data_IF_938597754811
#
_entry.id   IF_938597754811
#
_cell.length_a   1.000
_cell.length_b   1.000
_cell.length_c   1.000
_cell.angle_alpha   90.00
_cell.angle_beta   90.00
_cell.angle_gamma   90.00
#
_symmetry.space_group_name_H-M   'P 1'
#
loop_
_entity.id
_entity.type
_entity.pdbx_description
1 polymer ?
#
# COMPACT_ATOMS: atom_id res chain seq x y z
N UNK A 1 -44.45 6.02 27.74
CA UNK A 1 -42.93 6.08 27.52
C UNK A 1 -42.18 6.36 28.46
N UNK A 2 -41.25 5.36 29.03
CA UNK A 2 -40.06 5.77 30.52
C UNK A 2 -39.07 6.62 30.20
N UNK A 3 -38.52 7.58 30.47
CA UNK A 3 -37.68 8.60 30.03
C UNK A 3 -35.96 7.82 29.80
N UNK A 4 -35.95 6.31 31.11
CA UNK A 4 -34.46 5.50 30.60
C UNK A 4 -34.61 4.52 29.51
N UNK A 5 -36.13 4.10 28.81
CA UNK A 5 -35.71 3.63 27.48
C UNK A 5 -35.41 4.27 26.56
N UNK A 6 -35.84 5.48 26.20
CA UNK A 6 -35.14 6.31 25.16
C UNK A 6 -33.78 6.68 25.17
N UNK A 7 -33.11 6.66 26.22
CA UNK A 7 -31.82 6.85 26.15
C UNK A 7 -30.39 5.79 26.07
N UNK A 8 -31.23 4.18 26.50
CA UNK A 8 -30.61 3.34 25.96
C UNK A 8 -30.88 2.96 24.51
N UNK A 9 -32.28 3.04 23.95
CA UNK A 9 -31.77 3.22 22.51
C UNK A 9 -31.05 4.10 22.12
N UNK A 10 -31.03 5.08 22.30
CA UNK A 10 -30.26 6.12 21.56
C UNK A 10 -28.55 5.59 21.97
N UNK A 11 -28.16 4.98 23.04
CA UNK A 11 -26.97 4.54 22.85
C UNK A 11 -26.76 3.74 22.47
N UNK A 12 -27.62 2.71 22.15
CA UNK A 12 -27.54 1.36 20.97
C UNK A 12 -27.49 1.91 19.85
N UNK A 13 -28.07 2.56 19.21
CA UNK A 13 -27.77 3.15 18.35
C UNK A 13 -26.45 3.85 17.80
N UNK A 14 -25.93 4.65 18.46
CA UNK A 14 -24.78 5.36 18.96
C UNK A 14 -23.69 4.59 18.89
N UNK A 15 -23.55 3.28 19.80
CA UNK A 15 -22.85 2.29 19.69
C UNK A 15 -22.48 1.33 18.63
N UNK A 16 -23.79 1.23 17.80
CA UNK A 16 -23.75 0.27 16.58
C UNK A 16 -23.24 1.49 15.18
N UNK A 17 -23.54 2.75 15.07
CA UNK A 17 -22.93 3.55 14.01
C UNK A 17 -21.14 3.39 14.64
N UNK A 18 -20.72 3.53 15.69
CA UNK A 18 -19.60 4.03 16.11
C UNK A 18 -19.05 2.41 15.53
N UNK A 19 -19.35 0.99 15.92
CA UNK A 19 -19.11 -0.30 15.45
C UNK A 19 -18.70 0.05 13.70
N UNK A 20 -19.86 0.48 13.01
CA UNK A 20 -19.72 0.56 11.38
C UNK A 20 -18.74 1.14 10.90
N UNK A 21 -18.68 2.35 11.78
CA UNK A 21 -17.45 3.27 11.33
C UNK A 21 -16.03 3.11 11.41
N UNK A 22 -16.38 1.76 12.85
CA UNK A 22 -14.67 0.92 13.03
C UNK A 22 -14.37 0.21 11.94
N UNK A 23 -15.46 -0.56 11.83
CA UNK A 23 -15.45 -2.04 10.58
C UNK A 23 -15.00 -1.32 9.66
N UNK A 24 -15.70 -0.17 8.65
CA UNK A 24 -15.10 0.25 7.68
C UNK A 24 -13.90 0.53 7.63
N UNK A 25 -12.79 1.62 8.57
CA UNK A 25 -11.61 2.20 9.03
C UNK A 25 -10.63 1.24 9.15
N UNK A 26 -11.26 0.02 9.26
CA UNK A 26 -10.31 -1.22 9.72
C UNK A 26 -10.26 -1.92 8.18
N UNK A 27 -10.92 -2.06 7.89
CA UNK A 27 -10.98 -2.68 6.33
C UNK A 27 -10.29 -1.94 5.02
N UNK A 28 -10.74 -0.84 4.95
CA UNK A 28 -10.27 0.65 4.27
C UNK A 28 -8.34 0.21 4.01
N UNK A 29 -7.63 0.05 4.55
CA UNK A 29 -6.03 0.03 4.91
C UNK A 29 -5.81 -0.83 3.73
N UNK A 30 -6.34 -2.60 3.90
CA UNK A 30 -5.91 -3.05 3.43
C UNK A 30 -6.22 -3.43 1.77
N UNK A 31 -7.79 -3.10 1.79
CA UNK A 31 -8.39 -3.00 0.21
C UNK A 31 -7.45 -1.92 -0.87
N UNK A 32 -6.96 -0.80 -0.30
CA UNK A 32 -6.38 0.32 -0.53
C UNK A 32 -4.59 -0.28 -1.17
N UNK A 33 -4.21 -1.01 0.07
CA UNK A 33 -2.68 -1.43 -0.31
C UNK A 33 -2.93 -3.26 -1.77
N UNK A 34 -3.98 -3.54 -1.35
CA UNK A 34 -4.10 -4.97 -2.44
C UNK A 34 -4.43 -3.84 -3.82
N UNK A 35 -5.49 -3.41 -3.86
CA UNK A 35 -5.30 -2.19 -5.01
C UNK A 35 -4.37 -1.67 -5.59
N UNK A 36 -3.76 -1.15 -4.48
CA UNK A 36 -2.63 -0.45 -4.96
C UNK A 36 -1.63 -1.72 -5.74
N UNK A 37 -1.06 -2.51 -5.14
CA UNK A 37 -0.45 -3.65 -5.83
C UNK A 37 -1.24 -4.43 -7.05
N UNK A 38 -2.53 -4.07 -7.27
CA UNK A 38 -2.80 -4.73 -8.62
C UNK A 38 -2.53 -3.98 -9.73
N UNK A 39 -3.12 -2.98 -9.62
CA UNK A 39 -2.85 -1.64 -10.19
C UNK A 39 -0.97 -1.42 -11.14
N UNK A 40 -0.31 -1.49 -9.70
CA UNK A 40 1.44 -1.74 -10.40
C UNK A 40 1.42 -2.66 -10.86
N UNK A 41 0.85 -3.69 -10.51
CA UNK A 41 1.32 -4.93 -11.15
C UNK A 41 0.73 -4.86 -13.23
N UNK A 42 -0.36 -4.40 -13.07
CA UNK A 42 -0.96 -4.13 -13.87
C UNK A 42 -0.56 -2.76 -15.33
N UNK A 43 0.28 -2.05 -14.04
CA UNK A 43 1.44 -1.03 -14.99
C UNK A 43 0.07 0.44 -15.57
N UNK A 44 -0.96 0.02 -14.01
CA UNK A 44 -1.94 1.47 -14.00
C UNK A 44 -1.33 2.35 -13.31
N UNK A 45 0.00 3.07 -13.52
CA UNK A 45 0.95 3.77 -12.06
C UNK A 45 0.10 5.09 -11.80
N UNK A 46 -0.67 5.84 -12.67
CA UNK A 46 -1.51 6.97 -12.45
C UNK A 46 -2.84 6.49 -11.34
N UNK A 47 -3.28 5.26 -11.11
CA UNK A 47 -4.44 5.22 -10.66
C UNK A 47 -3.65 4.23 -9.55
N UNK A 48 -2.46 4.08 -9.41
CA UNK A 48 -1.98 3.40 -8.35
C UNK A 48 -1.36 4.41 -7.45
N UNK A 49 -0.79 5.89 -8.06
CA UNK A 49 -0.05 6.90 -7.37
C UNK A 49 -1.91 7.74 -6.54
N UNK A 50 -2.80 7.16 -7.12
CA UNK A 50 -4.20 8.35 -6.64
C UNK A 50 -4.24 7.39 -5.39
N UNK A 51 -3.45 6.34 -5.14
CA UNK A 51 -4.27 5.89 -3.78
C UNK A 51 -2.87 5.85 -2.76
N UNK A 52 -2.12 6.86 -3.38
CA UNK A 52 -1.35 7.22 -2.04
C UNK A 52 -1.48 8.91 -1.29
N UNK A 53 -0.77 8.69 -0.28
CA UNK A 53 -1.26 10.02 0.80
C UNK A 53 -0.61 11.27 0.41
N UNK A 54 0.11 11.20 -0.76
CA UNK A 54 0.83 12.34 -1.26
C UNK A 54 2.23 12.56 -1.04
N UNK A 55 2.70 11.64 0.50
CA UNK A 55 4.09 12.17 0.54
C UNK A 55 4.94 11.01 -0.15
N UNK A 56 4.70 9.95 -1.09
CA UNK A 56 5.48 9.54 -2.29
C UNK A 56 4.52 9.21 -3.37
N UNK A 57 5.05 9.10 -4.39
CA UNK A 57 4.88 9.11 -5.53
C UNK A 57 5.34 7.89 -6.85
N UNK A 58 4.39 7.81 -7.47
CA UNK A 58 4.66 6.78 -8.82
C UNK A 58 4.40 7.76 -9.73
N UNK A 59 5.20 7.79 -10.81
CA UNK A 59 4.91 8.51 -12.34
C UNK A 59 5.61 8.35 -13.47
N UNK A 60 4.73 8.04 -14.69
CA UNK A 60 5.82 8.20 -16.11
C UNK A 60 7.15 9.37 -15.96
N UNK A 61 8.16 8.60 -16.17
CA UNK A 61 9.12 9.41 -16.45
C UNK A 61 9.25 10.14 -18.23
N UNK A 62 9.75 10.92 -18.36
CA UNK A 62 10.06 11.40 -19.87
C UNK A 62 11.18 10.61 -20.32
N UNK A 63 10.98 10.21 -21.42
CA UNK A 63 11.18 8.80 -22.33
C UNK A 63 10.62 7.29 -22.01
N UNK A 64 9.47 7.88 -21.31
CA UNK A 64 8.88 6.19 -21.13
C UNK A 64 9.15 5.51 -20.01
N UNK A 65 10.18 5.91 -18.91
CA UNK A 65 10.36 5.07 -17.80
C UNK A 65 9.27 5.77 -16.76
N UNK A 66 9.92 5.30 -15.65
CA UNK A 66 8.74 5.00 -14.59
C UNK A 66 9.68 5.62 -13.39
N UNK A 67 9.38 6.97 -12.30
CA UNK A 67 9.70 7.51 -11.18
C UNK A 67 9.14 7.11 -10.28
N UNK A 68 9.92 7.04 -9.21
CA UNK A 68 9.24 6.40 -7.99
C UNK A 68 9.68 7.31 -6.95
N UNK A 69 9.43 8.17 -6.03
CA UNK A 69 9.64 8.99 -4.92
C UNK A 69 9.20 8.63 -3.65
N UNK A 70 9.79 7.50 -2.88
CA UNK A 70 9.66 7.50 -1.27
C UNK A 70 8.91 8.55 -0.43
N UNK A 71 8.61 8.59 0.60
CA UNK A 71 8.54 9.47 1.99
C UNK A 71 9.75 10.39 2.50
N UNK A 72 10.86 9.44 2.06
CA UNK A 72 12.08 10.12 2.24
C UNK A 72 13.14 11.12 1.09
N UNK A 73 12.32 10.93 -0.02
CA UNK A 73 12.58 11.91 -0.64
C UNK A 73 13.46 11.14 -1.53
N UNK A 74 14.35 9.98 -1.27
CA UNK A 74 14.73 9.38 -2.24
C UNK A 74 13.62 9.11 -3.45
N UNK A 75 14.45 9.43 -4.86
CA UNK A 75 14.35 9.02 -5.88
C UNK A 75 15.10 7.48 -6.61
N UNK A 76 13.76 6.99 -7.47
CA UNK A 76 14.71 5.75 -8.21
C UNK A 76 13.93 5.85 -9.57
N UNK A 77 14.33 5.64 -10.95
CA UNK A 77 13.80 6.03 -12.39
C UNK A 77 14.17 4.14 -12.67
N UNK A 78 13.24 3.95 -13.27
CA UNK A 78 12.95 2.66 -13.55
C UNK A 78 12.98 2.72 -14.93
N UNK A 79 13.90 2.22 -15.70
CA UNK A 79 13.56 1.92 -17.60
C UNK A 79 12.59 1.65 -17.83
N UNK A 80 11.75 1.69 -18.99
CA UNK A 80 10.64 1.10 -19.61
C UNK A 80 10.66 -0.26 -19.65
N UNK A 81 11.81 -1.06 -19.92
CA UNK A 81 12.01 -2.75 -19.58
C UNK A 81 11.97 -3.32 -18.29
N UNK A 82 11.64 -3.00 -17.34
CA UNK A 82 11.72 -2.98 -15.45
C UNK A 82 10.98 -2.58 -15.12
N UNK A 83 9.80 -1.97 -15.76
CA UNK A 83 8.71 -1.29 -14.49
C UNK A 83 7.60 -2.74 -14.28
N UNK A 84 7.73 -3.93 -14.59
CA UNK A 84 6.69 -5.07 -14.05
C UNK A 84 7.15 -5.15 -12.76
N UNK A 85 6.18 -4.69 -11.90
CA UNK A 85 6.40 -5.13 -10.61
C UNK A 85 5.86 -6.62 -10.29
N UNK A 86 6.56 -7.49 -9.36
CA UNK A 86 5.88 -8.56 -8.81
C UNK A 86 5.65 -8.39 -7.24
N UNK A 87 4.83 -8.90 -6.61
CA UNK A 87 4.50 -9.22 -5.20
C UNK A 87 5.40 -10.63 -4.99
N UNK A 88 6.46 -10.53 -4.48
CA UNK A 88 7.01 -12.18 -4.51
C UNK A 88 6.56 -12.42 -2.88
N UNK A 89 6.36 -13.29 -2.64
CA UNK A 89 6.32 -14.62 -0.99
C UNK A 89 7.80 -14.02 -0.73
N UNK A 90 8.69 -14.33 -1.69
CA UNK A 90 9.84 -14.04 -0.96
C UNK A 90 10.40 -13.00 -0.38
N UNK A 91 9.95 -11.86 -1.14
CA UNK A 91 9.86 -10.09 -0.33
C UNK A 91 9.48 -10.05 1.10
N UNK A 92 7.73 -10.29 0.88
CA UNK A 92 7.12 -10.55 2.05
C UNK A 92 7.73 -11.43 3.66
N UNK A 93 8.57 -12.59 2.92
CA UNK A 93 9.87 -12.64 4.16
C UNK A 93 10.59 -12.22 4.72
N UNK A 94 11.12 -10.70 3.73
CA UNK A 94 12.03 -10.28 4.58
C UNK A 94 11.31 -8.92 5.27
N UNK A 95 9.98 -8.58 5.09
CA UNK A 95 9.34 -7.78 6.35
C UNK A 95 9.23 -8.19 7.75
N UNK A 96 9.36 -7.90 8.65
CA UNK A 96 9.50 -7.91 10.25
C UNK A 96 7.85 -8.58 10.27
N UNK A 97 7.74 -10.03 11.22
CA UNK A 97 6.53 -10.73 11.06
C UNK A 97 5.22 -9.65 11.81
N UNK A 98 4.42 -9.49 11.31
CA UNK A 98 3.13 -8.86 11.77
C UNK A 98 3.39 -8.74 12.75
N UNK A 99 2.78 -8.12 13.74
CA UNK A 99 2.42 -8.27 15.13
C UNK A 99 0.85 -8.11 15.15
N UNK A 100 0.70 -8.70 16.31
CA UNK A 100 -0.86 -8.44 16.95
C UNK A 100 -1.38 -7.03 16.74
N UNK A 101 -0.09 -5.91 17.43
CA UNK A 101 -0.82 -4.52 17.30
C UNK A 101 -0.63 -4.36 15.46
N UNK A 102 0.20 -4.55 14.92
CA UNK A 102 0.06 -4.44 13.70
C UNK A 102 -1.46 -4.55 13.10
N UNK A 103 -1.67 -5.72 13.24
CA UNK A 103 -3.25 -6.01 13.29
C UNK A 103 -4.37 -5.61 13.37
N UNK A 104 -4.14 -4.91 14.75
CA UNK A 104 -5.23 -4.02 15.63
C UNK A 104 -5.28 -2.55 15.06
N UNK A 105 -4.40 -2.04 14.81
CA UNK A 105 -4.28 -0.79 14.34
C UNK A 105 -3.94 -0.54 13.12
N UNK A 106 -4.44 -1.37 12.00
CA UNK A 106 -4.52 -1.63 10.48
C UNK A 106 -3.34 -1.31 9.88
N UNK A 107 -2.33 -1.37 10.53
CA UNK A 107 -1.02 -1.25 9.94
C UNK A 107 -0.38 -2.82 9.25
N UNK A 108 -0.50 -2.20 7.85
CA UNK A 108 -0.26 -3.24 6.77
C UNK A 108 0.98 -2.71 6.25
N UNK A 109 1.52 -3.80 6.14
CA UNK A 109 3.30 -3.48 4.89
C UNK A 109 2.90 -4.73 3.42
N UNK A 110 3.60 -4.28 3.16
CA UNK A 110 4.00 -5.19 1.81
C UNK A 110 5.00 -4.28 1.00
N UNK A 111 6.20 -5.60 -0.23
CA UNK A 111 6.82 -4.73 -0.60
C UNK A 111 6.73 -5.22 -2.06
N UNK A 112 6.90 -4.54 -3.14
CA UNK A 112 6.80 -4.74 -4.61
C UNK A 112 8.37 -4.89 -5.08
N UNK A 113 8.57 -5.95 -5.82
CA UNK A 113 10.34 -5.68 -7.12
C UNK A 113 9.63 -5.89 -8.53
N UNK A 114 10.43 -4.56 -9.13
CA UNK A 114 10.78 -4.52 -10.19
C UNK A 114 11.43 -5.44 -10.57
N UNK A 115 11.04 -6.12 -11.84
CA UNK A 115 12.72 -7.10 -12.46
C UNK A 115 12.83 -6.48 -13.91
N UNK A 116 13.79 -6.65 -13.57
CA UNK A 116 14.39 -5.94 -15.10
C UNK A 116 14.66 -7.53 -16.05
N UNK A 117 15.10 -7.37 -17.81
CA UNK A 117 15.05 -8.22 -18.04
C UNK A 117 16.18 -9.11 -17.41
N UNK A 118 16.64 -10.46 -17.82
CA UNK A 118 16.84 -11.39 -18.12
C UNK A 118 17.48 -12.09 -18.64
N UNK A 119 18.93 -12.34 -18.63
CA UNK A 119 19.75 -13.90 -20.15
C UNK A 119 19.94 -14.85 -19.26
N UNK A 120 19.96 -15.57 -19.65
CA UNK A 120 20.22 -16.97 -19.00
C UNK A 120 19.97 -17.58 -17.32
N UNK A 121 18.63 -16.27 -16.65
CA UNK A 121 18.78 -16.37 -14.93
C UNK A 121 19.60 -15.22 -14.26
N UNK A 122 20.18 -14.66 -15.35
CA UNK A 122 20.91 -13.47 -14.55
C UNK A 122 20.06 -12.25 -15.10
N UNK A 123 20.15 -11.50 -13.94
CA UNK A 123 19.31 -9.95 -14.27
C UNK A 123 19.90 -8.85 -14.70
N UNK A 124 19.95 -8.29 -15.82
CA UNK A 124 20.92 -7.30 -16.81
C UNK A 124 21.06 -6.32 -15.93
N UNK A 125 19.81 -5.93 -14.97
CA UNK A 125 19.59 -4.47 -14.53
C UNK A 125 19.17 -5.29 -12.97
N UNK A 126 20.04 -4.39 -12.09
CA UNK A 126 19.76 -4.63 -10.54
C UNK A 126 17.94 -4.65 -10.03
N UNK A 127 17.16 -5.51 -9.33
CA UNK A 127 16.05 -5.53 -9.14
C UNK A 127 15.74 -4.39 -8.37
N UNK A 128 14.58 -3.44 -8.74
CA UNK A 128 14.25 -2.56 -7.60
C UNK A 128 13.02 -2.56 -6.85
N UNK A 129 13.52 -2.73 -4.94
CA UNK A 129 12.25 -3.37 -4.18
C UNK A 129 11.12 -1.92 -3.61
N UNK A 130 10.14 -1.87 -4.06
CA UNK A 130 9.28 -0.52 -3.33
C UNK A 130 8.59 -1.07 -2.05
N UNK A 131 8.79 -0.62 -0.78
CA UNK A 131 8.42 -1.03 0.58
C UNK A 131 7.09 0.24 0.54
N UNK A 132 5.89 -0.78 0.80
CA UNK A 132 4.59 0.16 1.17
C UNK A 132 4.45 -0.35 2.36
N UNK A 133 3.68 1.07 3.20
CA UNK A 133 3.16 0.85 4.20
C UNK A 133 2.11 1.45 4.35
N UNK A 134 0.80 1.13 5.46
CA UNK A 134 -0.39 1.77 5.57
C UNK A 134 -0.69 2.13 6.90
N UNK A 135 -0.28 3.68 6.98
CA UNK A 135 -0.30 4.04 8.71
C UNK A 135 -1.82 5.08 8.73
N UNK A 136 -2.67 5.04 10.06
CA UNK A 136 -3.78 5.64 10.49
C UNK A 136 -4.33 5.37 8.87
N UNK A 137 -4.67 4.13 7.99
CA UNK A 137 -5.55 4.35 6.77
C UNK A 137 -5.23 4.99 5.62
N UNK A 138 -3.92 5.35 5.41
CA UNK A 138 -3.26 6.07 4.58
C UNK A 138 -1.85 4.87 4.04
N UNK A 139 -1.52 4.72 2.35
CA UNK A 139 -0.87 3.97 2.02
C UNK A 139 -0.02 5.22 1.40
N UNK A 140 1.47 4.53 2.04
CA UNK A 140 2.68 5.19 1.37
C UNK A 140 3.98 4.22 0.79
N UNK A 141 4.65 4.63 0.23
CA UNK A 141 6.27 4.52 -0.48
C UNK A 141 7.05 4.49 0.47
N UNK A 142 6.96 3.57 1.78
CA UNK A 142 8.06 3.60 3.33
C UNK A 142 9.55 3.80 2.40
N UNK A 143 10.13 3.09 1.55
CA UNK A 143 11.51 2.72 1.18
C UNK A 143 11.37 2.50 -0.08
N UNK A 144 12.01 2.92 -1.06
CA UNK A 144 12.94 2.39 -2.36
C UNK A 144 14.25 1.87 -2.26
N UNK A 145 14.72 0.82 -2.59
CA UNK A 145 15.95 0.39 -2.72
C UNK A 145 16.16 -0.47 -3.89
#
# INVERSE_FOLDING_TARGET
MNPRSKNLIGLAIALAIFALAAQWWMHWPRQSLQRFISLARDGSYAEASALLDGSGSIESADGGGLRILDTHGREVLLPPNQQRFVAGEAVEKRLPPRQFADRLFGRDRAALTALGPSTDGVAEVPPVTIYLSVERGRLAIESVE
#
